data_IF_313504402435
#
_entry.id   IF_313504402435
#
_cell.length_a   1.000
_cell.length_b   1.000
_cell.length_c   1.000
_cell.angle_alpha   90.00
_cell.angle_beta   90.00
_cell.angle_gamma   90.00
#
_symmetry.space_group_name_H-M   'P 1'
#
loop_
_entity.id
_entity.type
_entity.pdbx_description
1 polymer ?
#
# COMPACT_ATOMS: atom_id res chain seq x y z
N UNK A 1 -3.37 -52.61 9.03
CA UNK A 1 -3.31 -53.69 10.14
C UNK A 1 -1.75 -53.29 11.21
N UNK A 2 -0.51 -53.23 10.41
CA UNK A 2 0.38 -53.15 11.25
C UNK A 2 0.66 -51.62 12.66
N UNK A 3 -0.36 -50.43 11.52
CA UNK A 3 -0.24 -49.44 12.15
C UNK A 3 -0.94 -49.40 13.13
N UNK A 4 -2.66 -50.14 13.15
CA UNK A 4 -3.20 -50.21 13.76
C UNK A 4 -3.22 -51.44 15.45
N UNK A 5 -2.28 -52.34 15.40
CA UNK A 5 -1.75 -52.96 16.41
C UNK A 5 -0.45 -52.28 17.11
N UNK A 6 0.04 -51.67 16.56
CA UNK A 6 0.58 -50.46 17.17
C UNK A 6 -0.41 -49.51 18.12
N UNK A 7 -1.30 -48.69 17.13
CA UNK A 7 -1.63 -47.70 18.13
C UNK A 7 -2.86 -48.17 19.11
N UNK A 8 -3.19 -49.97 18.98
CA UNK A 8 -3.96 -50.25 20.10
C UNK A 8 -3.16 -50.61 21.52
N UNK A 9 -1.95 -50.58 20.95
CA UNK A 9 -1.42 -50.65 22.36
C UNK A 9 -0.21 -49.74 22.90
N UNK A 10 -1.09 -48.54 22.48
CA UNK A 10 -0.41 -47.21 22.47
C UNK A 10 -1.30 -46.50 23.98
N UNK A 11 -0.46 -46.56 25.06
CA UNK A 11 -0.34 -45.86 26.60
C UNK A 11 -1.10 -44.19 25.87
N UNK A 12 -2.43 -43.80 26.88
CA UNK A 12 -2.73 -42.78 26.50
C UNK A 12 -2.45 -41.32 26.57
N UNK A 13 -0.99 -41.45 27.21
CA UNK A 13 -0.03 -40.28 27.40
C UNK A 13 0.57 -40.44 26.10
N UNK A 14 1.28 -41.50 25.35
CA UNK A 14 1.93 -41.48 24.41
C UNK A 14 0.85 -40.39 23.02
N UNK A 15 -0.57 -40.87 22.96
CA UNK A 15 -1.32 -40.04 22.52
C UNK A 15 -1.57 -39.04 22.67
N UNK A 16 -1.47 -38.55 23.62
CA UNK A 16 -1.79 -36.76 23.91
C UNK A 16 -0.34 -36.62 23.24
N UNK A 17 0.72 -36.83 24.27
CA UNK A 17 2.12 -36.25 23.63
C UNK A 17 1.96 -35.84 22.15
N UNK A 18 1.79 -36.91 21.07
CA UNK A 18 1.51 -36.40 19.61
C UNK A 18 0.88 -35.69 19.37
N UNK A 19 -0.85 -35.78 19.76
CA UNK A 19 -1.33 -34.77 19.53
C UNK A 19 -1.07 -33.64 20.03
N UNK A 20 -0.31 -33.17 20.88
CA UNK A 20 0.14 -31.70 21.69
C UNK A 20 1.28 -30.89 20.59
N UNK A 21 1.98 -32.18 20.07
CA UNK A 21 3.39 -31.67 18.73
C UNK A 21 2.56 -31.56 17.54
N UNK A 22 1.49 -32.17 17.03
CA UNK A 22 0.12 -32.08 16.00
C UNK A 22 -0.07 -30.69 16.28
N UNK A 23 -0.83 -30.37 17.16
CA UNK A 23 -1.31 -28.67 17.38
C UNK A 23 -0.16 -27.89 17.55
N UNK A 24 0.80 -28.40 18.06
CA UNK A 24 2.03 -26.56 18.29
C UNK A 24 2.58 -26.71 16.44
N UNK A 25 2.43 -27.55 15.72
CA UNK A 25 3.11 -27.60 14.00
C UNK A 25 1.69 -26.89 13.75
N UNK A 26 0.38 -26.87 13.78
CA UNK A 26 -1.00 -26.08 12.93
C UNK A 26 -0.60 -25.33 13.83
N UNK A 27 -0.03 -24.56 14.83
CA UNK A 27 -0.51 -23.10 15.43
C UNK A 27 0.81 -22.57 14.63
N UNK A 28 1.78 -23.33 15.00
CA UNK A 28 3.19 -22.69 14.08
C UNK A 28 3.08 -22.71 12.51
N UNK A 29 2.32 -23.06 11.94
CA UNK A 29 2.19 -23.02 10.51
C UNK A 29 0.79 -21.79 9.96
N UNK A 30 -0.32 -22.15 11.02
CA UNK A 30 -1.25 -20.45 10.91
C UNK A 30 -0.48 -18.92 11.33
N UNK A 31 0.45 -19.10 12.24
CA UNK A 31 1.11 -17.49 12.40
C UNK A 31 2.03 -17.54 11.06
N UNK A 32 2.66 -18.72 10.67
CA UNK A 32 4.30 -18.39 9.70
C UNK A 32 3.22 -17.71 8.74
N UNK A 33 1.74 -18.40 8.30
CA UNK A 33 0.95 -17.88 7.46
C UNK A 33 0.66 -16.22 7.42
N UNK A 34 0.49 -15.70 8.33
CA UNK A 34 -0.06 -14.61 9.06
C UNK A 34 1.30 -13.66 8.67
N UNK A 35 2.32 -13.71 9.14
CA UNK A 35 3.71 -13.22 8.95
C UNK A 35 3.56 -13.05 7.15
N UNK A 36 3.76 -13.79 6.72
CA UNK A 36 4.08 -14.35 4.97
C UNK A 36 2.94 -13.04 4.73
N UNK A 37 1.56 -13.16 4.84
CA UNK A 37 0.70 -12.28 4.48
C UNK A 37 0.82 -10.71 4.95
N UNK A 38 1.87 -10.21 5.77
CA UNK A 38 1.91 -8.98 6.22
C UNK A 38 3.20 -8.62 5.13
N UNK A 39 4.38 -9.72 4.94
CA UNK A 39 5.47 -9.63 4.05
C UNK A 39 4.88 -9.41 2.81
N UNK A 40 4.15 -9.92 2.15
CA UNK A 40 3.52 -9.42 0.68
C UNK A 40 2.65 -8.27 0.47
N UNK A 41 2.15 -7.42 2.07
CA UNK A 41 1.47 -6.21 1.79
C UNK A 41 2.74 -5.11 1.67
N UNK A 42 3.79 -5.92 2.61
CA UNK A 42 4.59 -4.67 2.35
C UNK A 42 5.79 -4.56 1.65
N UNK A 43 5.67 -5.71 0.31
CA UNK A 43 6.50 -6.32 -0.86
C UNK A 43 5.33 -5.13 -1.47
N UNK A 44 3.99 -5.55 -1.71
CA UNK A 44 3.05 -4.81 -2.78
C UNK A 44 3.38 -3.60 -2.28
N UNK A 45 2.88 -2.59 -1.20
CA UNK A 45 3.81 -1.61 -0.99
C UNK A 45 4.62 -0.74 -1.59
N UNK A 46 5.64 -1.88 -1.16
CA UNK A 46 7.09 -1.43 -2.42
C UNK A 46 7.00 -1.25 -3.91
N UNK A 47 6.14 -2.55 -4.32
CA UNK A 47 6.22 -2.20 -5.66
C UNK A 47 5.29 -1.67 -6.35
N UNK A 48 4.00 -1.41 -5.48
CA UNK A 48 2.73 -0.47 -6.09
C UNK A 48 2.63 1.09 -5.89
N UNK A 49 3.51 1.26 -4.42
CA UNK A 49 3.21 2.13 -3.92
C UNK A 49 1.84 2.39 -3.18
N UNK A 50 1.07 1.44 -2.61
CA UNK A 50 0.19 1.52 -2.23
C UNK A 50 -0.06 0.83 -1.22
N UNK A 51 -0.79 0.61 -0.20
CA UNK A 51 -1.09 -0.30 0.93
C UNK A 51 -2.17 -0.88 0.75
N UNK A 52 -2.36 -2.07 0.34
CA UNK A 52 -3.73 -3.14 0.17
C UNK A 52 -3.81 -4.09 1.17
N UNK A 53 -3.65 -3.82 2.39
CA UNK A 53 -3.71 -5.09 3.46
C UNK A 53 -5.15 -5.50 3.31
N UNK A 54 -6.17 -5.15 3.02
CA UNK A 54 -7.77 -5.23 3.24
C UNK A 54 -7.18 -6.55 1.74
N UNK A 55 -7.01 -6.33 0.78
CA UNK A 55 -7.10 -7.22 -0.29
C UNK A 55 -6.04 -8.40 -0.13
N UNK A 56 -4.86 -8.35 0.52
CA UNK A 56 -4.15 -9.60 0.98
C UNK A 56 -5.21 -10.55 2.14
N UNK A 57 -5.31 -9.52 3.66
CA UNK A 57 -6.11 -10.25 4.27
C UNK A 57 -7.17 -10.76 4.26
N UNK A 58 -7.69 -10.11 2.69
CA UNK A 58 -9.26 -10.46 2.15
C UNK A 58 -9.11 -12.09 1.55
N UNK A 59 -8.37 -12.16 0.40
CA UNK A 59 -7.46 -13.60 -0.51
C UNK A 59 -7.52 -15.00 0.78
N UNK A 60 -6.44 -14.18 1.84
CA UNK A 60 -6.32 -15.28 2.44
C UNK A 60 -7.05 -16.02 3.40
N UNK A 61 -8.21 -15.27 3.89
CA UNK A 61 -9.78 -15.44 4.30
C UNK A 61 -10.71 -16.38 3.73
N UNK A 62 -10.89 -15.79 2.57
CA UNK A 62 -11.24 -16.75 1.63
C UNK A 62 -10.59 -17.79 1.44
N UNK A 63 -9.58 -18.36 0.90
CA UNK A 63 -8.93 -19.32 0.89
C UNK A 63 -9.11 -20.01 2.28
N UNK A 64 -8.68 -20.15 3.23
CA UNK A 64 -9.16 -20.47 5.10
C UNK A 64 -10.51 -21.19 4.83
N UNK A 65 -11.83 -20.30 3.77
CA UNK A 65 -13.10 -20.46 4.21
C UNK A 65 -13.28 -21.88 2.91
N UNK A 66 -12.48 -21.94 1.74
CA UNK A 66 -12.14 -22.99 0.86
C UNK A 66 -11.93 -23.98 1.61
N UNK A 67 -10.63 -24.42 2.19
CA UNK A 67 -10.15 -25.30 3.09
C UNK A 67 -11.05 -25.93 3.75
N UNK A 68 -11.71 -25.16 4.16
CA UNK A 68 -12.45 -25.77 5.59
C UNK A 68 -13.84 -26.45 5.26
N UNK A 69 -14.20 -26.14 3.87
CA UNK A 69 -15.17 -26.05 2.67
C UNK A 69 -14.77 -27.79 2.52
N UNK A 70 -13.96 -27.94 1.89
CA UNK A 70 -12.81 -29.42 2.03
C UNK A 70 -12.77 -30.47 3.00
N UNK A 71 -12.20 -29.58 3.77
CA UNK A 71 -11.84 -30.41 4.79
C UNK A 71 -13.70 -31.09 5.42
N UNK A 72 -15.05 -30.10 5.44
CA UNK A 72 -15.72 -30.66 5.80
C UNK A 72 -16.34 -31.52 5.05
N UNK A 73 -16.54 -31.43 2.75
CA UNK A 73 -16.70 -32.08 2.54
C UNK A 73 -15.84 -33.73 2.51
N UNK A 74 -14.43 -33.82 2.72
CA UNK A 74 -14.12 -34.84 2.88
C UNK A 74 -14.30 -35.85 3.70
N UNK A 75 -14.60 -34.75 5.35
CA UNK A 75 -15.16 -35.48 6.63
C UNK A 75 -16.13 -36.13 6.46
N UNK A 76 -17.58 -35.35 6.06
CA UNK A 76 -18.78 -35.99 5.51
C UNK A 76 -18.94 -37.20 4.44
N UNK A 77 -18.30 -37.05 3.67
CA UNK A 77 -17.94 -38.22 2.43
C UNK A 77 -17.45 -39.43 3.51
N UNK A 78 -15.89 -39.42 4.48
CA UNK A 78 -15.59 -40.24 4.97
C UNK A 78 -16.63 -40.96 6.13
N UNK A 79 -17.39 -40.66 6.24
CA UNK A 79 -18.76 -40.51 7.78
C UNK A 79 -19.56 -41.72 6.96
N UNK A 80 -19.86 -40.95 5.66
CA UNK A 80 -20.87 -41.93 5.02
C UNK A 80 -20.31 -42.85 4.32
N UNK A 81 -19.02 -43.21 3.74
CA UNK A 81 -18.43 -43.92 3.60
C UNK A 81 -18.30 -45.42 4.74
N UNK A 82 -18.16 -44.71 5.77
CA UNK A 82 -18.45 -45.34 7.23
C UNK A 82 -19.43 -46.08 7.83
N UNK A 83 -20.34 -45.61 7.39
CA UNK A 83 -21.89 -46.35 7.92
C UNK A 83 -22.26 -47.37 6.78
N UNK A 84 -21.93 -46.94 5.40
CA UNK A 84 -22.07 -48.09 4.34
C UNK A 84 -21.64 -48.64 5.12
N UNK A 85 -20.63 -49.57 5.62
CA UNK A 85 -19.25 -50.00 5.69
C UNK A 85 -19.94 -50.96 7.06
N UNK A 86 -20.41 -50.17 8.17
CA UNK A 86 -20.65 -50.54 9.40
C UNK A 86 -22.13 -51.09 9.07
N UNK A 87 -22.76 -51.05 8.20
CA UNK A 87 -23.94 -52.11 7.73
C UNK A 87 -23.56 -53.56 7.81
N UNK A 88 -22.44 -53.66 7.50
CA UNK A 88 -21.69 -54.97 6.86
C UNK A 88 -21.11 -55.77 8.09
N UNK A 89 -20.22 -54.98 8.80
CA UNK A 89 -19.63 -55.61 9.99
C UNK A 89 -18.42 -55.02 10.44
N UNK A 90 -17.72 -55.07 11.64
CA UNK A 90 -16.58 -54.65 12.74
C UNK A 90 -16.47 -53.51 12.92
N UNK A 91 -15.70 -53.52 13.91
CA UNK A 91 -15.39 -52.18 14.83
C UNK A 91 -14.04 -51.10 14.68
N UNK A 92 -13.47 -52.10 13.31
CA UNK A 92 -12.05 -51.73 13.20
C UNK A 92 -12.19 -50.49 11.78
N UNK A 93 -13.56 -50.17 11.36
CA UNK A 93 -13.61 -48.79 9.94
C UNK A 93 -13.48 -47.93 10.84
N UNK A 94 -14.32 -47.60 11.86
CA UNK A 94 -14.38 -46.24 12.60
C UNK A 94 -13.00 -45.62 12.89
N UNK A 95 -12.19 -46.53 13.44
CA UNK A 95 -10.68 -46.18 13.57
C UNK A 95 -10.00 -45.67 12.42
N UNK A 96 -10.06 -46.69 11.13
CA UNK A 96 -9.68 -46.51 10.29
C UNK A 96 -9.95 -45.01 9.54
N UNK A 97 -11.16 -44.72 9.43
CA UNK A 97 -11.29 -43.15 9.36
C UNK A 97 -10.56 -42.21 9.59
N UNK A 98 -11.07 -42.28 11.04
CA UNK A 98 -9.89 -41.29 12.07
C UNK A 98 -8.73 -41.09 11.81
N UNK A 99 -7.83 -42.25 11.10
CA UNK A 99 -6.64 -41.88 11.27
C UNK A 99 -6.04 -42.15 9.47
N UNK A 100 -7.68 -41.70 8.61
CA UNK A 100 -7.17 -41.71 7.00
C UNK A 100 -7.04 -40.23 7.55
N UNK A 101 -7.66 -39.43 7.90
CA UNK A 101 -8.34 -37.98 7.87
C UNK A 101 -7.03 -37.57 8.76
N UNK A 102 -6.17 -37.99 9.70
CA UNK A 102 -4.96 -37.30 10.52
C UNK A 102 -4.28 -37.92 9.39
N UNK A 103 -3.88 -38.81 8.57
CA UNK A 103 -2.55 -39.29 7.29
C UNK A 103 -2.74 -38.14 6.85
N UNK A 104 -4.04 -37.58 5.59
CA UNK A 104 -4.20 -36.87 4.84
C UNK A 104 -3.80 -35.58 5.42
N UNK A 105 -4.30 -35.03 6.28
CA UNK A 105 -3.85 -33.37 7.03
C UNK A 105 -2.52 -33.21 6.89
N UNK A 106 -1.26 -34.38 7.83
CA UNK A 106 -0.31 -34.47 7.90
C UNK A 106 0.35 -34.68 6.59
N UNK A 107 -0.30 -35.33 5.83
CA UNK A 107 0.73 -35.38 4.31
C UNK A 107 0.56 -33.68 3.56
N UNK A 108 -1.04 -33.21 3.39
CA UNK A 108 -1.15 -32.01 2.60
C UNK A 108 -0.33 -30.84 3.61
N UNK A 109 -0.01 -30.79 4.87
CA UNK A 109 1.25 -30.04 5.59
C UNK A 109 2.51 -30.15 5.15
N UNK A 110 2.85 -30.93 4.93
CA UNK A 110 4.21 -31.62 4.68
C UNK A 110 4.33 -31.19 3.06
N UNK A 111 3.22 -31.09 2.44
CA UNK A 111 2.92 -31.21 0.66
C UNK A 111 3.04 -28.94 0.71
N UNK A 112 2.29 -28.40 1.46
CA UNK A 112 2.32 -27.36 1.98
C UNK A 112 3.83 -26.55 2.14
N UNK A 113 4.54 -27.23 2.89
CA UNK A 113 5.79 -27.16 3.50
C UNK A 113 6.86 -27.15 2.27
N UNK A 114 6.73 -27.91 1.73
CA UNK A 114 7.60 -28.37 0.36
C UNK A 114 7.32 -27.65 -0.56
N UNK A 115 6.19 -27.54 -0.98
CA UNK A 115 5.71 -26.17 -1.99
C UNK A 115 6.20 -24.99 -1.85
N UNK A 116 6.02 -24.51 -0.39
CA UNK A 116 6.42 -23.12 -0.18
C UNK A 116 7.69 -22.85 0.03
N UNK A 117 9.15 -23.68 0.12
CA UNK A 117 10.08 -23.32 0.59
C UNK A 117 11.03 -22.54 -1.03
N UNK A 118 10.55 -23.53 -2.23
CA UNK A 118 10.71 -22.74 -3.44
C UNK A 118 10.24 -21.83 -4.01
N UNK A 119 8.75 -21.98 -3.91
CA UNK A 119 8.02 -20.22 -4.35
C UNK A 119 8.27 -19.37 -3.21
N UNK A 120 8.36 -19.53 -2.29
CA UNK A 120 8.34 -17.96 -1.23
C UNK A 120 10.02 -17.08 -1.67
N UNK A 121 10.19 -16.39 -1.94
CA UNK A 121 11.58 -15.68 -2.40
C UNK A 121 11.42 -14.62 -1.56
N UNK A 122 11.10 -13.80 -0.84
CA UNK A 122 10.48 -13.25 0.14
C UNK A 122 11.23 -13.49 1.80
N UNK A 123 12.62 -13.57 1.62
CA UNK A 123 13.27 -14.56 2.98
C UNK A 123 14.85 -13.05 2.42
N UNK A 124 15.88 -13.43 3.52
CA UNK A 124 17.23 -13.00 3.86
C UNK A 124 17.70 -11.35 2.95
N UNK A 125 18.67 -11.15 2.60
CA UNK A 125 18.82 -9.88 2.15
C UNK A 125 18.10 -9.44 1.18
N UNK A 126 17.44 -10.32 0.61
CA UNK A 126 16.54 -9.42 -0.26
C UNK A 126 14.85 -8.36 0.10
N UNK A 127 14.81 -9.43 1.52
CA UNK A 127 13.53 -8.89 2.04
C UNK A 127 13.89 -8.48 2.86
N UNK A 128 14.84 -7.83 3.77
CA UNK A 128 15.65 -7.16 4.41
C UNK A 128 15.65 -5.99 3.64
N UNK A 129 16.28 -6.03 2.24
CA UNK A 129 16.47 -4.89 1.75
C UNK A 129 14.80 -4.19 1.64
N UNK A 130 13.99 -4.61 1.16
CA UNK A 130 12.30 -4.20 1.35
C UNK A 130 12.38 -3.54 2.55
N UNK A 131 12.18 -4.12 3.31
CA UNK A 131 11.88 -3.86 4.61
C UNK A 131 12.45 -2.68 4.96
N UNK A 132 13.89 -2.51 5.15
CA UNK A 132 14.60 -1.75 5.25
C UNK A 132 13.85 -0.47 3.79
N UNK A 133 13.53 -0.54 2.69
CA UNK A 133 13.18 0.75 1.67
C UNK A 133 11.26 0.98 1.78
N UNK A 134 10.82 -0.17 2.72
CA UNK A 134 9.54 0.50 2.97
C UNK A 134 9.37 0.67 4.85
N UNK A 135 10.23 0.68 5.29
CA UNK A 135 10.36 1.17 6.90
C UNK A 135 11.02 2.67 6.46
N UNK A 136 12.26 2.66 5.31
CA UNK A 136 12.24 3.98 4.90
C UNK A 136 11.23 4.79 4.26
N UNK A 137 9.93 4.17 3.83
CA UNK A 137 9.18 4.97 3.49
C UNK A 137 7.74 5.20 4.58
N UNK A 138 7.49 4.11 5.51
CA UNK A 138 6.62 4.36 6.53
C UNK A 138 7.39 5.04 7.77
N UNK A 139 8.33 4.98 8.37
CA UNK A 139 8.58 5.19 9.15
C UNK A 139 9.45 6.85 10.01
N UNK A 140 9.20 7.09 8.45
CA UNK A 140 9.56 9.11 8.53
C UNK A 140 11.02 8.74 8.69
N UNK A 141 12.04 7.87 9.03
CA UNK A 141 13.26 8.21 9.71
C UNK A 141 14.32 7.49 8.74
N UNK A 142 14.02 7.10 7.53
CA UNK A 142 15.51 7.24 6.69
C UNK A 142 15.16 6.59 5.14
N UNK A 143 14.46 7.53 4.68
CA UNK A 143 15.05 8.41 3.21
C UNK A 143 16.15 9.09 3.84
N UNK A 144 17.49 9.08 3.11
CA UNK A 144 18.63 9.77 3.46
C UNK A 144 17.94 11.41 4.43
N UNK A 145 18.27 11.69 5.59
CA UNK A 145 17.18 13.11 6.08
C UNK A 145 17.60 14.40 5.16
N UNK A 146 18.30 14.29 3.94
CA UNK A 146 18.64 15.19 3.35
C UNK A 146 17.79 14.98 2.11
N UNK A 147 17.36 14.06 1.85
CA UNK A 147 16.18 13.83 0.38
C UNK A 147 15.06 14.43 0.71
N UNK A 148 14.41 13.74 2.03
CA UNK A 148 12.98 14.23 2.25
C UNK A 148 13.20 15.61 3.09
N UNK A 149 14.29 15.91 3.31
CA UNK A 149 14.62 17.39 3.98
C UNK A 149 14.36 18.61 2.86
N UNK A 150 14.55 17.98 2.19
CA UNK A 150 14.82 19.38 0.54
C UNK A 150 13.92 18.97 -0.70
N UNK A 151 12.73 18.30 -0.15
CA UNK A 151 11.90 17.28 -1.62
C UNK A 151 11.15 19.31 -2.06
N UNK A 152 10.35 19.42 -1.18
CA UNK A 152 10.35 20.66 -1.81
C UNK A 152 11.15 21.42 -2.45
N UNK A 153 12.15 22.06 -1.33
CA UNK A 153 12.54 22.79 -1.69
C UNK A 153 13.44 22.77 -3.50
N UNK A 154 13.76 21.46 -3.58
CA UNK A 154 14.55 21.41 -4.92
C UNK A 154 13.35 21.01 -6.12
N UNK A 155 11.99 20.90 -5.88
CA UNK A 155 11.48 20.42 -6.73
C UNK A 155 10.97 22.37 -6.98
N UNK A 156 10.52 22.94 -5.89
CA UNK A 156 10.34 24.44 -6.15
C UNK A 156 11.05 25.39 -6.89
N UNK A 157 10.56 26.25 -7.94
CA UNK A 157 11.09 27.19 -8.67
C UNK A 157 10.43 28.45 -8.50
N UNK A 158 10.97 29.56 -8.48
CA UNK A 158 11.14 30.89 -8.16
C UNK A 158 10.28 31.38 -9.07
N UNK A 159 10.27 30.75 -10.25
CA UNK A 159 9.66 31.15 -11.82
C UNK A 159 8.25 30.94 -11.39
N UNK A 160 8.21 29.15 -10.85
CA UNK A 160 7.18 28.69 -10.84
C UNK A 160 5.65 29.22 -9.90
N UNK A 161 6.08 30.49 -9.33
CA UNK A 161 5.43 30.43 -8.13
C UNK A 161 4.64 31.97 -8.38
N UNK A 162 3.14 31.96 -8.41
CA UNK A 162 2.09 32.93 -8.68
C UNK A 162 1.82 33.35 -7.86
N UNK A 163 2.22 34.79 -7.51
CA UNK A 163 0.77 35.74 -6.08
C UNK A 163 -0.59 36.50 -6.76
N UNK A 164 -1.58 35.78 -6.31
CA UNK A 164 -2.39 36.75 -7.07
C UNK A 164 -3.14 36.73 -8.13
N UNK A 165 -2.96 34.99 -8.90
CA UNK A 165 -2.82 34.53 -10.47
C UNK A 165 -5.03 35.49 -10.69
N UNK A 166 -4.79 35.61 -11.66
CA UNK A 166 -6.02 36.38 -12.41
C UNK A 166 -6.58 34.90 -13.27
N UNK A 167 -7.02 34.11 -12.94
CA UNK A 167 -7.92 32.91 -14.32
C UNK A 167 -9.47 33.33 -14.27
N UNK A 168 -9.95 32.83 -15.61
CA UNK A 168 -11.48 32.38 -14.96
C UNK A 168 -11.93 31.59 -14.85
N UNK A 169 -10.79 30.09 -15.25
CA UNK A 169 -11.76 28.99 -14.90
C UNK A 169 -10.31 27.98 -14.07
N UNK A 170 -10.61 26.49 -14.21
CA UNK A 170 -9.70 25.87 -13.99
C UNK A 170 -8.41 25.65 -14.71
N UNK A 171 -8.91 25.60 -15.49
CA UNK A 171 -8.24 24.96 -17.33
C UNK A 171 -7.24 25.98 -17.15
N UNK A 172 -7.44 27.13 -17.56
CA UNK A 172 -6.07 28.37 -16.89
C UNK A 172 -5.55 28.53 -16.16
N UNK A 173 -5.97 27.59 -15.04
CA UNK A 173 -4.98 27.94 -14.38
C UNK A 173 -3.62 26.52 -14.11
N UNK A 174 -4.36 25.64 -14.97
CA UNK A 174 -3.72 24.68 -15.56
C UNK A 174 -2.64 24.86 -16.37
N UNK A 175 -3.34 25.64 -17.67
CA UNK A 175 -2.44 26.42 -18.51
C UNK A 175 -1.05 26.88 -18.79
N UNK A 176 -1.51 27.90 -17.17
CA UNK A 176 -0.86 29.13 -16.55
C UNK A 176 0.43 28.71 -16.06
N UNK A 177 -0.30 27.40 -15.30
CA UNK A 177 1.02 26.92 -14.23
C UNK A 177 1.84 25.82 -14.88
N UNK A 178 0.99 25.31 -15.77
CA UNK A 178 1.98 24.05 -16.67
C UNK A 178 3.20 24.76 -18.27
N UNK A 179 2.07 26.26 -18.24
CA UNK A 179 3.55 27.09 -18.84
C UNK A 179 5.09 27.28 -18.32
N UNK A 180 4.81 27.40 -16.86
CA UNK A 180 5.81 27.53 -16.04
C UNK A 180 6.32 26.74 -15.65
N UNK A 181 5.87 25.29 -15.58
CA UNK A 181 6.54 24.01 -15.82
C UNK A 181 7.66 23.33 -16.43
N UNK A 182 7.23 24.12 -18.06
CA UNK A 182 7.77 23.91 -19.66
C UNK A 182 8.88 25.13 -19.94
N UNK A 183 8.65 26.34 -19.28
CA UNK A 183 9.96 27.26 -18.94
C UNK A 183 11.12 27.17 -18.54
N UNK A 184 10.77 26.76 -17.09
CA UNK A 184 11.70 25.83 -16.35
C UNK A 184 12.57 24.36 -16.86
N UNK A 185 12.13 23.69 -17.65
CA UNK A 185 12.56 22.38 -18.68
C UNK A 185 12.06 21.10 -17.39
N UNK A 186 11.00 21.67 -16.58
CA UNK A 186 10.52 20.20 -16.25
C UNK A 186 9.60 19.19 -16.40
N UNK A 187 9.41 19.83 -18.10
CA UNK A 187 8.56 18.97 -18.59
C UNK A 187 8.99 19.26 -20.08
N UNK A 188 8.59 18.18 -20.81
CA UNK A 188 8.73 17.82 -22.16
C UNK A 188 7.51 18.21 -23.21
N UNK A 189 6.38 17.94 -22.80
CA UNK A 189 5.08 18.08 -23.29
C UNK A 189 4.24 18.49 -22.15
N UNK A 190 3.44 19.86 -23.07
CA UNK A 190 2.20 20.58 -22.43
C UNK A 190 1.43 20.36 -22.26
N UNK A 191 1.12 19.29 -23.58
CA UNK A 191 -0.80 18.84 -24.47
C UNK A 191 -0.35 17.10 -23.36
N UNK A 192 0.72 16.47 -23.31
CA UNK A 192 0.30 15.48 -22.43
C UNK A 192 0.48 15.82 -21.35
N UNK A 193 1.06 16.34 -20.52
CA UNK A 193 1.26 16.30 -19.17
C UNK A 193 -0.25 17.35 -18.22
N UNK A 194 -1.32 17.85 -19.10
CA UNK A 194 -2.64 18.46 -18.91
C UNK A 194 -3.46 16.86 -19.17
N UNK A 195 -3.09 16.42 -20.30
CA UNK A 195 -3.91 15.19 -20.80
C UNK A 195 -3.49 14.30 -19.18
N UNK A 196 -2.52 13.71 -18.69
CA UNK A 196 -2.36 13.12 -17.73
C UNK A 196 -2.94 13.53 -16.29
N UNK A 197 -2.60 14.90 -16.37
CA UNK A 197 -3.60 15.58 -14.96
C UNK A 197 -5.29 15.21 -14.94
N UNK A 198 -5.78 15.25 -16.36
CA UNK A 198 -7.41 15.29 -16.15
C UNK A 198 -7.33 13.39 -16.02
N UNK A 199 -6.76 13.10 -16.78
CA UNK A 199 -6.86 11.15 -16.13
C UNK A 199 -6.84 11.11 -15.09
N UNK A 200 -6.40 12.07 -14.10
CA UNK A 200 -6.02 11.88 -12.73
C UNK A 200 -7.28 12.59 -11.98
N UNK A 201 -7.60 13.60 -12.60
CA UNK A 201 -8.81 14.33 -11.68
C UNK A 201 -10.03 13.21 -12.41
N UNK A 202 -10.01 12.60 -13.30
CA UNK A 202 -11.34 11.46 -13.63
C UNK A 202 -11.26 10.93 -12.28
N UNK A 203 -10.31 10.17 -11.65
CA UNK A 203 -10.32 9.34 -10.72
C UNK A 203 -10.72 9.97 -9.10
N UNK A 204 -9.72 11.14 -9.27
CA UNK A 204 -9.56 11.26 -7.83
C UNK A 204 -9.58 12.91 -7.97
N UNK A 205 -10.60 13.55 -7.06
CA UNK A 205 -10.75 15.52 -7.47
C UNK A 205 -9.76 15.92 -7.29
N UNK A 206 -9.16 17.23 -7.86
CA UNK A 206 -8.14 17.69 -7.51
C UNK A 206 -8.13 18.92 -6.41
N UNK A 207 -9.15 19.10 -5.89
CA UNK A 207 -9.26 19.90 -4.68
C UNK A 207 -9.51 19.03 -3.53
N UNK A 208 -8.67 19.35 -2.73
CA UNK A 208 -8.77 18.71 -1.20
C UNK A 208 -9.54 18.81 -0.37
N UNK A 209 -9.65 19.93 0.37
CA UNK A 209 -10.17 20.75 1.37
C UNK A 209 -9.78 22.39 1.54
N UNK A 210 -10.09 22.97 2.40
CA UNK A 210 -9.52 24.23 2.83
C UNK A 210 -9.22 24.79 1.93
N UNK A 211 -9.62 25.03 0.36
CA UNK A 211 -9.77 25.67 -0.80
C UNK A 211 -8.30 25.48 -1.21
N UNK A 212 -7.46 24.34 -1.24
CA UNK A 212 -6.32 23.68 -1.33
C UNK A 212 -6.84 22.63 -2.93
N UNK A 213 -5.97 23.19 -3.66
CA UNK A 213 -6.15 21.82 -5.18
C UNK A 213 -4.49 21.21 -5.23
N UNK A 214 -4.37 20.00 -5.08
CA UNK A 214 -3.36 19.79 -5.77
C UNK A 214 -3.10 18.68 -6.89
N UNK A 215 -3.22 19.20 -8.12
CA UNK A 215 -3.38 18.64 -9.28
C UNK A 215 -1.73 17.88 -9.70
N UNK A 216 -1.87 16.86 -10.03
CA UNK A 216 -0.50 15.98 -10.06
C UNK A 216 -0.63 14.93 -10.70
N UNK A 217 0.61 15.06 -11.76
CA UNK A 217 0.95 13.81 -12.82
C UNK A 217 2.15 13.39 -12.79
N UNK A 218 1.74 12.27 -13.33
CA UNK A 218 3.54 11.44 -13.27
C UNK A 218 3.43 11.23 -14.65
N UNK A 219 4.75 11.01 -15.13
CA UNK A 219 5.11 10.11 -16.38
C UNK A 219 6.33 10.31 -17.45
N UNK A 220 6.98 9.72 -18.74
CA UNK A 220 7.82 9.98 -19.16
C UNK A 220 8.27 11.39 -20.52
N UNK A 221 7.12 12.03 -20.03
CA UNK A 221 6.81 13.69 -19.79
C UNK A 221 7.53 14.29 -18.81
N UNK A 222 7.68 14.50 -17.96
CA UNK A 222 8.43 15.05 -16.71
C UNK A 222 9.64 14.50 -16.83
N UNK A 223 10.18 15.98 -16.71
CA UNK A 223 12.22 15.17 -16.81
C UNK A 223 12.38 15.31 -15.41
N UNK A 224 12.08 16.45 -14.51
CA UNK A 224 12.90 16.27 -13.31
C UNK A 224 11.36 16.69 -12.40
N UNK A 225 11.13 16.39 -11.25
CA UNK A 225 10.37 17.20 -10.26
C UNK A 225 10.64 18.49 -9.95
N UNK A 226 9.02 18.79 -9.69
CA UNK A 226 9.21 20.23 -9.91
C UNK A 226 7.11 20.78 -9.57
N UNK A 227 7.89 21.69 -8.58
CA UNK A 227 6.13 21.99 -8.41
C UNK A 227 6.08 23.78 -8.78
N UNK A 228 4.92 23.94 -9.33
CA UNK A 228 4.03 25.43 -9.52
C UNK A 228 3.08 25.45 -8.33
N UNK A 229 3.14 26.36 -8.44
CA UNK A 229 1.64 27.17 -7.27
C UNK A 229 1.62 28.52 -7.71
N UNK A 230 0.17 28.36 -7.07
CA UNK A 230 -0.32 30.01 -7.59
C UNK A 230 -1.28 30.17 -6.03
N UNK A 231 -1.44 31.15 -5.89
CA UNK A 231 -3.00 32.20 -5.27
C UNK A 231 -3.44 32.66 -6.00
N UNK A 232 -4.75 32.15 -5.78
CA UNK A 232 -5.93 33.11 -6.52
C UNK A 232 -6.25 34.39 -6.29
N UNK A 233 -6.66 35.20 -6.80
CA UNK A 233 -7.21 36.33 -6.49
C UNK A 233 -9.06 36.27 -5.85
N UNK A 234 -9.50 35.74 -7.24
CA UNK A 234 -10.57 34.84 -6.95
C UNK A 234 -11.09 33.32 -6.61
N UNK A 235 -11.64 33.15 -5.30
CA UNK A 235 -11.68 31.56 -5.57
C UNK A 235 -12.63 30.85 -6.40
N UNK A 236 -12.46 29.61 -7.17
CA UNK A 236 -12.49 29.02 -8.15
C UNK A 236 -13.40 27.45 -7.53
N UNK A 237 -14.06 27.10 -8.27
CA UNK A 237 -14.61 25.85 -8.19
C UNK A 237 -13.51 24.56 -9.03
N UNK A 238 -12.73 23.83 -8.28
CA UNK A 238 -11.78 22.67 -8.79
C UNK A 238 -12.37 21.18 -8.76
N UNK A 239 -13.60 20.87 -8.40
CA UNK A 239 -13.70 19.97 -8.02
C UNK A 239 -13.61 19.32 -6.44
N UNK A 240 -13.76 20.07 -5.12
CA UNK A 240 -12.94 19.95 -4.17
C UNK A 240 -13.84 18.61 -3.49
N UNK A 241 -13.54 18.35 -2.99
CA UNK A 241 -13.96 16.88 -1.89
C UNK A 241 -14.84 17.90 -0.85
N UNK A 242 -14.89 19.02 -0.26
CA UNK A 242 -15.22 19.36 0.62
C UNK A 242 -16.61 20.25 0.01
N UNK A 243 -16.45 20.26 -1.19
CA UNK A 243 -17.45 21.31 -2.36
C UNK A 243 -17.16 22.91 -2.07
N UNK A 244 -16.04 23.20 -1.66
CA UNK A 244 -15.51 24.63 -1.61
C UNK A 244 -14.52 25.10 -2.63
N UNK A 245 -14.72 26.49 -2.77
CA UNK A 245 -13.93 26.93 -4.19
C UNK A 245 -12.54 27.18 -3.51
N UNK A 246 -11.82 26.29 -4.28
CA UNK A 246 -9.78 26.46 -4.12
C UNK A 246 -9.37 28.25 -4.87
N UNK A 247 -8.67 28.51 -3.64
CA UNK A 247 -7.77 29.94 -4.18
C UNK A 247 -6.44 29.63 -3.71
N UNK A 248 -5.52 28.49 -3.19
CA UNK A 248 -4.20 27.75 -3.43
C UNK A 248 -3.80 26.97 -4.43
N UNK A 249 -3.62 26.81 -5.45
CA UNK A 249 -3.06 25.85 -6.19
C UNK A 249 -1.69 25.25 -5.92
N UNK A 250 -1.37 24.22 -5.69
CA UNK A 250 -0.23 23.37 -6.29
C UNK A 250 -0.25 21.97 -7.55
N UNK A 251 0.43 22.64 -8.55
CA UNK A 251 0.61 21.47 -9.82
C UNK A 251 1.79 20.86 -10.15
N UNK A 252 1.83 19.95 -9.23
CA UNK A 252 3.07 19.11 -8.91
C UNK A 252 3.24 17.99 -10.16
N UNK A 253 4.51 17.95 -10.99
CA UNK A 253 4.80 17.29 -12.08
C UNK A 253 5.89 15.99 -11.18
N UNK A 254 6.04 15.01 -11.60
CA UNK A 254 7.23 14.01 -10.86
C UNK A 254 7.14 13.23 -11.87
N UNK A 255 8.65 12.84 -12.34
CA UNK A 255 8.92 11.53 -13.33
C UNK A 255 8.25 9.91 -12.31
N UNK A 256 8.05 9.49 -13.18
CA UNK A 256 7.64 7.94 -12.94
C UNK A 256 8.95 7.00 -12.48
N UNK A 257 9.68 7.44 -11.83
CA UNK A 257 10.84 6.91 -11.11
C UNK A 257 10.42 5.96 -9.50
N UNK A 258 9.11 6.14 -9.66
CA UNK A 258 8.11 5.41 -8.09
C UNK A 258 8.87 6.23 -6.76
N UNK A 259 9.70 6.68 -6.63
CA UNK A 259 10.21 7.37 -5.45
C UNK A 259 9.64 9.20 -4.94
N UNK A 260 10.48 9.65 -6.06
CA UNK A 260 10.18 11.17 -6.29
C UNK A 260 9.10 11.74 -6.00
N UNK A 261 8.14 11.09 -6.36
CA UNK A 261 6.47 11.47 -6.23
C UNK A 261 6.15 11.27 -4.75
N UNK A 262 6.17 10.43 -4.01
CA UNK A 262 5.89 9.96 -2.55
C UNK A 262 6.19 11.24 -1.94
N UNK A 263 7.69 11.47 -1.91
CA UNK A 263 8.44 12.40 -0.64
C UNK A 263 7.65 13.84 -0.90
N UNK A 264 7.68 14.03 -2.02
CA UNK A 264 7.17 15.83 -2.55
C UNK A 264 5.44 15.29 -1.96
N UNK A 265 4.64 14.80 -2.56
CA UNK A 265 3.52 15.10 -2.07
C UNK A 265 3.16 15.09 -0.41
N UNK A 266 4.06 14.13 0.35
CA UNK A 266 4.18 13.15 1.66
C UNK A 266 4.70 14.61 2.51
N UNK A 267 5.64 15.55 2.04
CA UNK A 267 5.94 16.79 2.78
C UNK A 267 5.33 17.86 2.77
N UNK A 268 4.85 18.10 1.31
CA UNK A 268 3.59 19.21 0.79
C UNK A 268 2.11 19.00 1.76
N UNK A 269 2.04 17.55 2.08
CA UNK A 269 0.56 17.51 3.03
C UNK A 269 0.86 17.56 4.37
N UNK A 270 1.97 17.33 5.03
CA UNK A 270 2.37 17.39 6.45
C UNK A 270 2.92 18.93 6.38
N UNK A 271 3.51 19.85 5.44
CA UNK A 271 3.39 21.18 5.60
C UNK A 271 1.70 22.19 5.19
N UNK A 272 0.60 21.95 4.88
CA UNK A 272 -0.67 21.98 4.60
C UNK A 272 -1.24 21.70 5.74
N UNK A 273 -0.86 20.61 6.19
CA UNK A 273 -1.50 20.01 7.53
C UNK A 273 -1.43 21.16 8.92
N UNK A 274 -0.27 21.60 8.58
CA UNK A 274 0.35 22.84 9.55
C UNK A 274 -1.10 24.03 9.83
N UNK A 275 -1.07 24.07 11.28
CA UNK A 275 -2.32 25.24 11.62
C UNK A 275 -2.19 26.43 11.46
N UNK A 276 -2.77 27.19 10.52
CA UNK A 276 -2.79 28.44 9.92
C UNK A 276 -2.19 28.74 8.72
N UNK A 277 -0.83 27.57 8.11
CA UNK A 277 0.33 27.73 7.37
C UNK A 277 -0.50 27.86 5.79
N UNK A 278 -1.97 27.36 5.56
CA UNK A 278 -2.04 28.08 4.12
C UNK A 278 -2.83 29.07 4.25
N UNK A 279 -2.98 29.89 5.27
CA UNK A 279 -3.16 31.05 5.28
C UNK A 279 -2.47 31.61 5.19
N UNK A 280 -1.22 31.32 6.06
CA UNK A 280 -0.08 32.64 6.00
C UNK A 280 0.36 32.64 4.30
N UNK A 281 0.50 31.48 3.48
CA UNK A 281 0.65 31.43 2.03
C UNK A 281 -0.29 33.06 1.48
N UNK A 282 -1.86 32.58 1.44
CA UNK A 282 -2.25 33.46 0.80
C UNK A 282 -2.33 34.68 1.39
N UNK A 283 -1.87 35.02 2.15
CA UNK A 283 -1.68 36.15 2.90
C UNK A 283 -0.22 36.62 2.59
N UNK A 284 0.80 35.74 2.07
CA UNK A 284 1.39 36.02 1.25
C UNK A 284 1.53 37.69 0.14
N UNK A 285 2.31 38.58 0.39
CA UNK A 285 2.44 39.98 -0.42
C UNK A 285 3.42 39.54 -1.69
N UNK A 286 3.91 38.87 -1.99
CA UNK A 286 4.83 38.14 -3.59
C UNK A 286 5.00 36.49 -3.19
N UNK A 287 5.06 36.62 -4.83
CA UNK A 287 5.55 35.15 -5.10
C UNK A 287 6.60 35.08 -4.28
N UNK A 288 7.96 35.74 -4.09
CA UNK A 288 9.43 35.50 -3.14
C UNK A 288 8.99 34.97 -1.74
N UNK A 289 7.94 35.59 -0.80
CA UNK A 289 7.36 35.58 0.35
C UNK A 289 6.70 34.44 0.19
N UNK A 290 5.68 33.46 -0.59
CA UNK A 290 5.08 31.82 -0.53
C UNK A 290 6.44 31.40 -0.97
N UNK A 291 7.53 31.08 -1.51
CA UNK A 291 8.43 30.92 -1.41
C UNK A 291 9.45 30.86 -0.72
N UNK A 292 9.57 31.70 0.33
CA UNK A 292 10.39 31.39 1.57
C UNK A 292 9.94 31.39 3.13
N UNK A 293 8.27 31.09 2.71
CA UNK A 293 7.39 30.61 3.59
C UNK A 293 7.73 28.84 3.39
N UNK A 294 7.32 28.77 2.15
CA UNK A 294 7.48 27.35 1.54
C UNK A 294 8.56 26.35 2.32
N UNK A 295 10.03 27.29 2.04
CA UNK A 295 10.89 26.90 1.82
C UNK A 295 11.71 26.53 3.73
N UNK A 296 10.96 28.07 4.46
CA UNK A 296 11.34 27.76 5.96
C UNK A 296 10.40 26.88 6.57
N UNK A 297 8.74 26.42 6.45
CA UNK A 297 8.27 25.42 6.70
C UNK A 297 9.04 23.74 6.57
N UNK A 298 9.28 23.56 5.32
CA UNK A 298 9.76 22.27 5.19
C UNK A 298 10.65 22.05 6.02
N UNK A 299 11.54 23.30 6.52
CA UNK A 299 13.17 23.48 7.12
C UNK A 299 12.34 23.26 8.80
N UNK A 300 11.36 23.49 8.89
CA UNK A 300 11.31 23.55 10.43
C UNK A 300 10.50 22.62 10.64
N UNK A 301 9.79 21.70 9.71
CA UNK A 301 9.33 20.26 9.83
C UNK A 301 10.23 18.80 9.67
N UNK A 302 11.39 19.40 9.17
CA UNK A 302 11.99 17.93 8.97
C UNK A 302 13.50 18.18 9.16
N UNK A 303 13.91 19.39 10.22
CA UNK A 303 15.33 19.99 10.70
C UNK A 303 15.46 19.12 12.21
#
# INVERSE_FOLDING_TARGET
MFVMNVLGTLNINLIGLLVSIATLGYTLSVNSTSVMTADCVDYGEFKFGSRTEFMFFSVQTIGAKFAYFFVMLITGLSFSYTDIVLQNQTLNVQEFSIYLCFMIVTVCSFAMIGLYVPFYKLHGSFFENILNAVKRFTNGKVVSKKAKFNAVRYALDEHCVIHNLKAKDFDEVLKILTARLKEVNAISSRHEFIEGIYEKIAQNPAGIAHGIAIPHTRGDYVKRSAIAVATLNTPMNCGSIDNKPCDLFFLIAVPDDGVSHINLLSNLSLMLSEPGFADKLRKAGSSVEITKRLISCEKNLFS
#
